data_IF_332290794448
#
_entry.id   IF_332290794448
#
_cell.length_a   1.000
_cell.length_b   1.000
_cell.length_c   1.000
_cell.angle_alpha   90.00
_cell.angle_beta   90.00
_cell.angle_gamma   90.00
#
_symmetry.space_group_name_H-M   'P 1'
#
loop_
_entity.id
_entity.type
_entity.pdbx_description
1 polymer ?
#
# COMPACT_ATOMS: atom_id res chain seq x y z
N UNK A 1 1.66 -6.43 15.88
CA UNK A 1 1.82 -6.31 14.93
C UNK A 1 0.04 -5.39 15.50
N UNK A 2 0.24 -4.30 14.65
CA UNK A 2 -1.30 -3.19 14.44
C UNK A 2 -1.92 -3.62 13.65
N UNK A 3 -3.19 -4.05 13.59
CA UNK A 3 -3.84 -4.16 12.29
C UNK A 3 -4.56 -2.97 11.98
N UNK A 4 -4.43 -2.58 10.59
CA UNK A 4 -5.03 -1.46 9.96
C UNK A 4 -5.38 -1.16 8.50
N UNK A 5 -6.56 -0.04 8.47
CA UNK A 5 -6.80 -0.42 7.35
C UNK A 5 -7.15 1.03 7.00
N UNK A 6 -7.22 0.97 5.27
CA UNK A 6 -7.04 2.19 4.53
C UNK A 6 -7.96 3.10 4.95
N UNK A 7 -8.26 4.55 5.36
CA UNK A 7 -9.24 4.81 6.10
C UNK A 7 -9.52 5.87 4.57
N UNK A 8 -9.01 6.50 4.11
CA UNK A 8 -8.63 7.53 2.82
C UNK A 8 -7.32 7.97 2.78
N UNK A 9 -7.01 8.03 1.03
CA UNK A 9 -6.11 9.35 0.42
C UNK A 9 -6.95 10.77 0.20
N UNK A 10 -6.04 11.55 1.18
CA UNK A 10 -6.28 13.38 1.01
C UNK A 10 -5.22 13.54 0.41
N UNK A 11 -5.31 15.47 0.61
CA UNK A 11 -4.65 16.03 -0.10
C UNK A 11 -4.50 17.10 1.51
N UNK A 12 -3.33 17.29 2.14
CA UNK A 12 -2.62 18.43 3.12
C UNK A 12 -3.04 19.87 1.59
N UNK A 13 -4.04 20.47 3.02
CA UNK A 13 -3.79 21.87 1.82
C UNK A 13 -3.15 23.25 2.18
N UNK A 14 -1.59 22.94 3.05
CA UNK A 14 -1.09 23.65 2.83
C UNK A 14 0.20 23.42 2.15
N UNK A 15 0.41 22.10 1.92
CA UNK A 15 1.60 21.69 1.29
C UNK A 15 1.29 21.20 -0.11
N UNK A 16 -0.06 21.09 -0.65
CA UNK A 16 -0.54 19.84 -1.64
C UNK A 16 -0.32 18.73 -1.93
N UNK A 17 0.03 18.28 -0.60
CA UNK A 17 0.94 16.81 -0.28
C UNK A 17 0.21 15.89 -0.31
N UNK A 18 -0.29 14.60 -0.74
CA UNK A 18 -1.34 13.50 -0.73
C UNK A 18 -0.51 13.10 0.36
N UNK A 19 -1.78 12.65 1.89
CA UNK A 19 -1.47 11.81 2.74
C UNK A 19 -2.67 10.67 2.42
N UNK A 20 -1.73 9.39 3.13
CA UNK A 20 -2.43 7.99 3.26
C UNK A 20 -3.23 7.98 4.69
N UNK A 21 -4.06 7.80 4.82
CA UNK A 21 -4.93 7.97 6.07
C UNK A 21 -5.07 6.23 6.71
N UNK A 22 -4.03 5.48 7.46
CA UNK A 22 -4.35 4.54 7.67
C UNK A 22 -5.35 4.26 9.46
N UNK A 23 -6.42 3.37 9.43
CA UNK A 23 -6.94 3.45 10.92
C UNK A 23 -7.11 2.45 11.43
N UNK A 24 -6.42 2.27 12.57
CA UNK A 24 -6.51 0.95 13.40
C UNK A 24 -7.96 0.20 13.36
N UNK A 25 -8.04 -0.99 13.09
CA UNK A 25 -9.45 -1.56 12.86
C UNK A 25 -10.19 -2.01 14.71
N UNK A 26 -9.41 -1.79 16.05
CA UNK A 26 -10.20 -2.30 16.84
C UNK A 26 -9.18 -1.07 18.15
N UNK A 27 -9.65 0.28 17.27
CA UNK A 27 -8.99 1.58 18.06
C UNK A 27 -9.28 3.03 17.63
N UNK A 28 -8.64 3.83 18.20
CA UNK A 28 -9.22 4.79 17.53
C UNK A 28 -7.45 5.48 17.30
N UNK A 29 -6.92 4.78 16.59
CA UNK A 29 -5.75 5.78 16.26
C UNK A 29 -5.65 5.90 14.88
N UNK A 30 -5.28 6.82 14.57
CA UNK A 30 -4.57 7.41 12.90
C UNK A 30 -3.41 7.31 12.71
N UNK A 31 -3.23 6.42 11.58
CA UNK A 31 -1.33 6.81 10.94
C UNK A 31 -1.45 7.66 10.11
N UNK A 32 -0.91 8.65 9.45
CA UNK A 32 -0.99 8.96 8.01
C UNK A 32 0.75 9.04 7.64
N UNK A 33 0.75 8.71 6.34
CA UNK A 33 1.52 8.78 5.66
C UNK A 33 1.69 9.58 4.40
N UNK A 34 2.45 10.34 4.53
CA UNK A 34 2.50 11.28 3.50
C UNK A 34 3.10 10.69 2.05
N UNK A 35 2.69 10.71 0.93
CA UNK A 35 2.86 9.91 -0.53
C UNK A 35 3.23 11.14 -1.50
N UNK A 36 3.74 10.46 -2.64
CA UNK A 36 3.87 11.28 -3.84
C UNK A 36 2.54 11.09 -4.80
N UNK A 37 2.15 11.85 -5.57
CA UNK A 37 1.03 12.16 -6.34
C UNK A 37 0.87 11.35 -7.25
N UNK A 38 1.85 10.37 -7.83
CA UNK A 38 1.78 9.30 -8.57
C UNK A 38 1.41 8.09 -7.72
N UNK A 39 1.55 8.21 -6.91
CA UNK A 39 1.27 6.45 -5.67
C UNK A 39 -0.32 7.20 -4.89
N UNK A 40 -0.14 8.02 -4.75
CA UNK A 40 -1.81 8.78 -4.58
C UNK A 40 -2.77 8.64 -5.98
N UNK A 41 -2.88 8.86 -6.90
CA UNK A 41 -3.29 8.61 -8.07
C UNK A 41 -3.47 6.96 -8.33
N UNK A 42 -2.38 6.24 -8.05
CA UNK A 42 -2.68 5.04 -8.24
C UNK A 42 -3.66 4.41 -7.58
N UNK A 43 -3.29 4.62 -5.80
CA UNK A 43 -4.08 4.08 -5.10
C UNK A 43 -6.14 4.56 -4.99
N UNK A 44 -6.08 5.48 -5.65
CA UNK A 44 -7.51 6.45 -5.60
C UNK A 44 -8.25 5.60 -7.12
N UNK A 45 -7.30 5.39 -8.31
CA UNK A 45 -7.81 4.41 -9.06
C UNK A 45 -8.03 2.89 -8.47
N UNK A 46 -7.66 1.98 -7.98
CA UNK A 46 -7.56 0.77 -7.27
C UNK A 46 -8.81 1.18 -6.45
N UNK A 47 -8.82 1.79 -5.62
CA UNK A 47 -9.94 2.09 -4.75
C UNK A 47 -11.47 2.56 -5.08
N UNK A 48 -11.44 3.22 -6.75
CA UNK A 48 -12.64 3.39 -7.37
C UNK A 48 -13.25 2.77 -8.40
N UNK A 49 -11.89 1.56 -8.19
CA UNK A 49 -12.33 -0.09 -9.27
C UNK A 49 -12.26 0.45 -10.55
N UNK A 50 -11.51 1.87 -11.52
CA UNK A 50 -11.59 2.46 -12.32
C UNK A 50 -10.66 1.26 -13.31
N UNK A 51 -10.97 0.66 -14.28
CA UNK A 51 -10.60 0.06 -15.06
C UNK A 51 -10.00 0.47 -16.63
N UNK A 52 -8.34 0.73 -15.89
CA UNK A 52 -7.62 1.44 -17.36
C UNK A 52 -7.60 0.27 -18.39
N UNK A 53 -7.42 1.33 -19.84
CA UNK A 53 -7.09 0.32 -20.84
C UNK A 53 -5.85 -0.67 -21.08
N UNK A 54 -5.32 -0.01 -19.91
CA UNK A 54 -3.88 -0.64 -20.20
C UNK A 54 -2.97 -1.16 -18.80
N UNK A 55 -2.84 -1.91 -18.71
CA UNK A 55 -2.19 -2.15 -16.88
C UNK A 55 -1.56 -1.00 -16.53
N UNK A 56 -1.63 -0.89 -15.21
CA UNK A 56 -0.39 -0.25 -14.49
C UNK A 56 0.02 -0.84 -13.92
N UNK A 57 1.12 -0.07 -13.07
CA UNK A 57 2.31 -0.49 -12.71
C UNK A 57 1.81 -1.76 -11.81
N UNK A 58 0.89 -1.35 -10.80
CA UNK A 58 0.54 -1.99 -9.49
C UNK A 58 -0.37 -3.39 -10.16
N UNK A 59 -0.66 -3.20 -11.55
CA UNK A 59 -1.33 -3.93 -12.06
C UNK A 59 -0.50 -5.56 -12.41
N UNK A 60 0.38 -4.76 -13.69
CA UNK A 60 1.54 -5.78 -13.89
C UNK A 60 2.58 -6.61 -12.75
N UNK A 61 1.98 -5.87 -11.40
CA UNK A 61 3.56 -6.07 -10.62
C UNK A 61 2.64 -7.07 -9.84
N UNK A 62 1.33 -7.31 -9.76
CA UNK A 62 0.29 -8.06 -9.45
C UNK A 62 0.33 -9.20 -10.62
N UNK A 63 0.24 -9.42 -11.44
CA UNK A 63 0.63 -10.24 -12.56
C UNK A 63 1.60 -11.37 -12.75
N UNK A 64 3.08 -10.42 -12.14
CA UNK A 64 4.36 -11.01 -12.30
C UNK A 64 4.04 -12.36 -11.27
N UNK A 65 3.69 -11.73 -9.76
CA UNK A 65 3.58 -12.51 -8.40
C UNK A 65 2.73 -13.79 -8.90
N UNK A 66 1.80 -13.52 -9.36
CA UNK A 66 0.83 -14.44 -9.51
C UNK A 66 1.37 -15.30 -10.73
N UNK A 67 1.86 -15.20 -12.07
CA UNK A 67 2.70 -15.92 -12.89
C UNK A 67 3.66 -16.61 -12.30
N UNK A 68 4.57 -16.21 -11.46
CA UNK A 68 5.73 -16.92 -10.74
C UNK A 68 5.34 -17.73 -9.30
N UNK A 69 3.79 -17.73 -9.30
CA UNK A 69 3.17 -18.66 -8.04
C UNK A 69 3.25 -17.75 -7.00
N UNK A 70 3.17 -16.64 -6.77
CA UNK A 70 3.32 -15.93 -5.82
C UNK A 70 1.68 -15.57 -5.24
N UNK A 71 1.81 -15.49 -3.48
CA UNK A 71 0.52 -14.39 -3.77
C UNK A 71 0.99 -13.31 -2.27
N UNK A 72 0.76 -12.50 -2.48
CA UNK A 72 0.63 -11.21 -1.13
C UNK A 72 -0.46 -11.54 -0.36
N UNK A 73 0.51 -11.88 1.19
CA UNK A 73 -1.06 -12.27 2.19
C UNK A 73 -0.80 -10.94 3.06
N UNK A 74 0.44 -10.37 3.41
CA UNK A 74 0.48 -9.23 4.09
C UNK A 74 1.56 -8.28 3.56
N UNK A 75 0.71 -6.95 4.01
CA UNK A 75 1.94 -6.03 4.35
C UNK A 75 2.36 -5.25 5.20
N UNK A 76 3.53 -5.18 5.49
CA UNK A 76 4.10 -5.07 7.36
C UNK A 76 4.77 -3.58 7.23
N UNK A 77 4.25 -2.16 7.51
CA UNK A 77 5.20 -1.07 8.03
C UNK A 77 5.65 -1.29 9.25
N UNK A 78 7.20 -1.69 9.29
CA UNK A 78 8.14 -2.26 9.98
C UNK A 78 8.86 -0.95 10.81
N UNK A 79 9.41 -0.15 10.03
CA UNK A 79 10.36 1.06 10.45
C UNK A 79 10.05 2.64 10.57
N UNK A 80 10.29 3.53 11.38
CA UNK A 80 10.39 5.02 10.80
C UNK A 80 11.77 5.39 10.91
N UNK A 81 12.18 5.66 9.92
CA UNK A 81 13.87 5.74 10.09
C UNK A 81 13.83 7.37 9.40
N UNK A 82 13.94 8.68 9.80
CA UNK A 82 14.13 10.08 9.86
C UNK A 82 11.90 10.17 9.59
N UNK A 83 11.65 10.57 8.37
CA UNK A 83 10.41 10.93 7.84
C UNK A 83 10.22 9.89 7.00
N UNK A 84 10.89 8.83 6.91
CA UNK A 84 10.83 7.17 5.84
C UNK A 84 9.89 6.45 6.77
N UNK A 85 8.99 5.61 5.89
CA UNK A 85 8.70 4.50 6.37
C UNK A 85 9.36 3.50 5.84
N UNK A 86 9.65 2.64 6.44
CA UNK A 86 9.65 1.21 5.56
C UNK A 86 9.07 -0.07 5.70
N UNK A 87 8.53 -0.50 4.67
CA UNK A 87 7.50 -1.43 4.28
C UNK A 87 8.50 -2.72 4.23
N UNK A 88 7.18 -3.93 4.42
CA UNK A 88 7.61 -5.41 3.78
C UNK A 88 6.33 -5.81 3.53
N UNK A 89 6.78 -6.24 1.95
CA UNK A 89 5.56 -7.67 1.66
C UNK A 89 6.21 -8.68 1.87
N UNK A 90 4.84 -9.26 2.33
CA UNK A 90 4.97 -10.99 2.49
C UNK A 90 3.79 -11.56 1.20
N UNK A 91 5.13 -12.75 1.06
CA UNK A 91 4.37 -13.80 -0.27
C UNK A 91 4.54 -14.74 0.00
N UNK A 92 3.19 -15.69 -0.10
CA UNK A 92 3.57 -16.87 -0.22
C UNK A 92 3.72 -17.56 -2.02
N UNK A 93 4.45 -18.21 -2.13
CA UNK A 93 5.01 -18.48 -2.94
C UNK A 93 5.34 -19.94 -3.22
N UNK A 94 4.72 -20.60 -4.04
CA UNK A 94 4.84 -22.38 -3.99
C UNK A 94 4.39 -22.68 -2.58
N UNK A 95 4.37 -22.14 -1.67
CA UNK A 95 3.55 -22.59 -0.31
C UNK A 95 4.81 -22.27 0.98
N UNK A 96 5.80 -21.75 0.34
CA UNK A 96 6.90 -21.14 1.15
C UNK A 96 6.74 -19.49 1.30
N UNK A 97 7.14 -19.52 2.71
CA UNK A 97 6.96 -17.48 2.95
C UNK A 97 8.14 -16.99 2.30
N UNK A 98 8.24 -16.10 1.83
CA UNK A 98 9.11 -14.91 1.22
C UNK A 98 8.83 -13.25 1.87
N UNK A 99 9.88 -12.98 2.10
CA UNK A 99 9.90 -11.41 2.47
C UNK A 99 10.39 -10.55 1.57
N UNK A 100 9.83 -9.48 1.05
CA UNK A 100 10.44 -8.65 0.30
C UNK A 100 10.23 -7.16 0.84
N UNK A 101 11.62 -6.49 0.98
CA UNK A 101 11.62 -5.54 1.73
C UNK A 101 12.56 -4.51 1.21
#
# INVERSE_FOLDING_TARGET
>A
MVEVILRTVSVDVASATPILLLEEVHGNRVLPIFIGQPEAAAIAYALQEIGTPRPMSHDLMGDIIAALGGKVFNVEIQNLVGSTYYAALRLLVNGAEMTIS
#
